data_IF_501404886317
#
_entry.id   IF_501404886317
#
_cell.length_a   1.000
_cell.length_b   1.000
_cell.length_c   1.000
_cell.angle_alpha   90.00
_cell.angle_beta   90.00
_cell.angle_gamma   90.00
#
_symmetry.space_group_name_H-M   'P 1'
#
loop_
_entity.id
_entity.type
_entity.pdbx_description
1 polymer ?
#
# COMPACT_ATOMS: atom_id res chain seq x y z
N UNK A 1 17.74 -29.41 10.65
CA UNK A 1 16.90 -28.53 10.42
C UNK A 1 16.83 -27.26 10.64
N UNK A 2 18.36 -27.03 11.00
CA UNK A 2 18.82 -25.46 10.97
C UNK A 2 19.35 -24.87 9.16
N UNK A 3 19.78 -25.87 8.67
CA UNK A 3 19.95 -25.70 7.01
C UNK A 3 18.98 -25.05 6.31
N UNK A 4 17.39 -25.05 6.75
CA UNK A 4 16.07 -24.52 5.72
C UNK A 4 16.06 -23.44 6.42
N UNK A 5 16.47 -23.25 7.28
CA UNK A 5 15.95 -21.67 8.17
C UNK A 5 16.69 -21.08 7.65
N UNK A 6 18.38 -21.17 7.90
CA UNK A 6 19.40 -20.02 6.81
C UNK A 6 18.74 -19.65 5.65
N UNK A 7 18.42 -20.74 4.73
CA UNK A 7 18.46 -20.67 3.33
C UNK A 7 16.78 -19.29 3.27
N UNK A 8 16.07 -19.59 4.04
CA UNK A 8 14.77 -18.48 3.78
C UNK A 8 15.03 -17.18 4.68
N UNK A 9 16.50 -16.99 5.60
CA UNK A 9 16.60 -15.84 5.97
C UNK A 9 17.39 -15.07 4.79
N UNK A 10 18.60 -15.74 3.93
CA UNK A 10 19.15 -14.84 2.24
C UNK A 10 18.25 -14.73 2.15
N UNK A 11 17.21 -15.45 1.42
CA UNK A 11 16.35 -14.78 0.11
C UNK A 11 15.53 -13.83 0.55
N UNK A 12 15.68 -13.47 1.99
CA UNK A 12 14.59 -12.27 2.19
C UNK A 12 15.13 -11.48 2.21
N UNK A 13 16.42 -11.29 2.64
CA UNK A 13 17.54 -9.89 2.77
C UNK A 13 16.57 -8.97 1.65
N UNK A 14 16.99 -9.51 0.44
CA UNK A 14 16.54 -8.62 -0.93
C UNK A 14 14.94 -7.79 -0.59
N UNK A 15 14.25 -8.81 -0.40
CA UNK A 15 13.01 -8.03 -0.20
C UNK A 15 13.02 -7.21 0.62
N UNK A 16 13.15 -7.16 1.71
CA UNK A 16 12.66 -6.32 2.80
C UNK A 16 13.53 -4.78 2.59
N UNK A 17 14.99 -5.13 2.49
CA UNK A 17 15.51 -3.55 1.31
C UNK A 17 14.57 -3.04 0.11
N UNK A 18 14.12 -4.17 -0.72
CA UNK A 18 13.46 -3.36 -1.68
C UNK A 18 12.15 -2.56 -0.84
N UNK A 19 11.47 -2.89 -0.05
CA UNK A 19 10.36 -2.80 0.48
C UNK A 19 11.00 -1.23 1.17
N UNK A 20 11.84 -1.23 2.10
CA UNK A 20 12.25 0.36 2.35
C UNK A 20 12.28 1.14 1.53
N UNK A 21 13.18 0.59 -0.19
CA UNK A 21 13.49 1.73 -0.84
C UNK A 21 11.91 2.40 -1.13
N UNK A 22 11.08 1.27 -1.54
CA UNK A 22 9.44 1.68 -2.23
C UNK A 22 8.97 2.79 -1.36
N UNK A 23 9.28 2.41 0.43
CA UNK A 23 8.30 3.11 1.23
C UNK A 23 9.05 4.19 1.42
N UNK A 24 10.57 4.53 1.06
CA UNK A 24 10.82 5.93 1.23
C UNK A 24 10.64 6.65 -0.29
N UNK A 25 10.58 5.91 -1.29
CA UNK A 25 10.05 6.76 -2.49
C UNK A 25 8.78 7.63 -2.38
N UNK A 26 7.80 6.37 -1.76
CA UNK A 26 6.51 6.50 -1.68
C UNK A 26 6.27 8.03 -0.41
N UNK A 27 6.80 8.24 0.26
CA UNK A 27 7.32 9.01 1.53
C UNK A 27 7.37 10.11 0.59
N UNK A 28 8.53 10.05 0.23
CA UNK A 28 8.77 11.41 -0.83
C UNK A 28 7.90 12.05 -2.00
N UNK A 29 7.31 10.62 -2.79
CA UNK A 29 6.14 10.97 -3.59
C UNK A 29 4.63 11.74 -3.14
N UNK A 30 5.17 11.00 -1.90
CA UNK A 30 3.26 11.93 -1.30
C UNK A 30 3.37 12.95 -0.12
N UNK A 31 5.04 13.49 -0.13
CA UNK A 31 5.11 14.67 0.05
C UNK A 31 5.78 15.73 -0.79
N UNK A 32 5.62 15.42 -1.99
CA UNK A 32 6.43 16.33 -3.25
C UNK A 32 4.48 16.68 -3.47
N UNK A 33 3.55 15.78 -3.81
CA UNK A 33 2.25 15.58 -4.42
C UNK A 33 1.14 16.86 -3.06
N UNK A 34 1.99 16.78 -2.18
CA UNK A 34 1.82 17.64 -0.91
C UNK A 34 1.99 18.93 -0.86
N UNK A 35 3.16 19.17 -1.68
CA UNK A 35 3.74 20.99 -1.49
C UNK A 35 3.21 20.92 -2.83
N UNK A 36 2.91 20.28 -3.69
CA UNK A 36 2.19 20.76 -5.19
C UNK A 36 0.86 21.57 -5.12
N UNK A 37 0.13 20.33 -4.62
CA UNK A 37 -1.54 20.35 -4.01
C UNK A 37 -1.41 21.20 -3.28
N UNK A 38 -1.06 21.95 -2.27
CA UNK A 38 -0.89 22.78 -0.93
C UNK A 38 -0.85 24.45 -1.85
N UNK A 39 0.26 24.34 -2.49
CA UNK A 39 1.30 25.51 -3.29
C UNK A 39 -0.78 25.72 -4.26
N UNK A 40 -0.88 24.74 -4.96
CA UNK A 40 -1.92 25.17 -6.26
C UNK A 40 -3.15 25.86 -5.46
N UNK A 41 -3.22 24.96 -4.15
CA UNK A 41 -4.86 24.62 -3.69
C UNK A 41 -5.21 26.28 -2.65
N UNK A 42 -3.52 26.69 -2.00
CA UNK A 42 -3.96 28.08 -2.10
C UNK A 42 -4.53 29.24 -2.57
N UNK A 43 -4.09 29.03 -4.34
CA UNK A 43 -4.14 30.06 -5.02
C UNK A 43 -5.45 30.12 -5.33
N UNK A 44 -5.96 28.52 -6.10
CA UNK A 44 -6.95 28.69 -6.55
C UNK A 44 -8.64 28.04 -6.26
N UNK A 45 -8.20 26.75 -5.66
CA UNK A 45 -9.28 25.92 -5.45
C UNK A 45 -8.60 25.42 -4.05
N UNK A 46 -10.84 25.55 -2.85
CA UNK A 46 -10.15 25.12 -1.72
C UNK A 46 -10.01 23.02 -2.17
N UNK A 47 -11.12 22.80 -3.33
CA UNK A 47 -10.79 21.59 -3.31
C UNK A 47 -9.09 20.98 -3.32
N UNK A 48 -8.25 21.20 -4.23
CA UNK A 48 -6.89 20.67 -4.29
C UNK A 48 -6.52 20.98 -2.18
N UNK A 49 -6.98 21.80 -1.76
CA UNK A 49 -6.49 21.87 -0.33
C UNK A 49 -7.16 20.61 0.49
N UNK A 50 -8.11 20.02 0.16
CA UNK A 50 -8.58 18.61 0.94
C UNK A 50 -7.63 17.75 0.12
N UNK A 51 -7.00 17.63 -1.16
CA UNK A 51 -5.92 16.46 -1.63
C UNK A 51 -4.73 16.68 -0.99
N UNK A 52 -4.73 18.08 -0.88
CA UNK A 52 -3.31 18.30 0.18
C UNK A 52 -3.13 17.45 1.26
N UNK A 53 -4.20 17.73 2.13
CA UNK A 53 -4.60 17.17 3.16
C UNK A 53 -3.91 15.62 3.56
N UNK A 54 -5.42 15.34 2.11
CA UNK A 54 -5.20 13.84 2.10
C UNK A 54 -3.67 12.94 1.86
N UNK A 55 -2.88 13.62 0.79
CA UNK A 55 -1.27 13.70 0.57
C UNK A 55 -0.74 13.33 1.65
N UNK A 56 -0.74 14.67 2.53
CA UNK A 56 0.23 14.82 3.97
C UNK A 56 -0.31 13.59 4.95
N UNK A 57 -1.45 13.36 4.96
CA UNK A 57 -1.44 11.69 5.92
C UNK A 57 -1.13 10.63 5.61
N UNK A 58 -0.98 10.44 4.22
CA UNK A 58 -0.37 9.18 3.31
C UNK A 58 0.84 9.41 3.66
N UNK A 59 1.60 10.56 3.38
CA UNK A 59 2.88 10.15 3.71
C UNK A 59 3.16 10.38 5.84
N UNK A 60 2.46 10.68 6.38
CA UNK A 60 2.63 10.46 7.61
C UNK A 60 2.28 8.75 8.22
N UNK A 61 1.40 8.17 7.53
CA UNK A 61 1.23 6.76 7.17
C UNK A 61 2.55 6.38 6.59
N UNK A 62 3.15 6.52 5.56
CA UNK A 62 4.24 6.12 4.95
C UNK A 62 5.48 6.39 5.88
N UNK A 63 5.67 7.22 6.72
CA UNK A 63 6.71 7.08 7.64
C UNK A 63 6.34 6.11 8.23
N UNK A 64 5.41 5.90 9.04
CA UNK A 64 5.11 5.27 10.60
C UNK A 64 5.06 3.77 9.57
N UNK A 65 4.97 3.15 8.51
CA UNK A 65 5.07 2.04 7.70
C UNK A 65 6.99 1.72 8.07
N UNK A 66 7.49 2.78 7.47
CA UNK A 66 9.10 2.89 7.27
C UNK A 66 9.82 2.58 9.02
N UNK A 67 8.90 3.30 9.79
CA UNK A 67 9.45 3.03 11.00
C UNK A 67 9.37 1.78 11.58
N UNK A 68 8.36 1.53 11.36
CA UNK A 68 7.12 -0.14 11.51
C UNK A 68 8.19 -1.25 11.05
N UNK A 69 8.84 -0.64 10.01
CA UNK A 69 9.78 -2.06 8.81
C UNK A 69 10.60 -1.77 9.90
N UNK A 70 11.40 -0.84 10.40
CA UNK A 70 12.78 -0.66 11.27
C UNK A 70 12.78 -1.27 12.59
N UNK A 71 11.44 -1.06 13.28
CA UNK A 71 11.21 -1.76 14.83
C UNK A 71 10.79 -2.42 14.61
N UNK A 72 10.57 -3.21 13.70
CA UNK A 72 9.67 -4.59 13.51
C UNK A 72 8.42 -4.42 14.29
N UNK A 73 7.81 -3.30 14.30
CA UNK A 73 6.49 -2.94 15.09
C UNK A 73 5.57 -2.98 14.05
N UNK A 74 4.49 -4.00 13.96
CA UNK A 74 3.78 -4.74 12.60
C UNK A 74 2.50 -3.38 13.30
N UNK A 75 2.18 -3.16 14.64
CA UNK A 75 1.11 -2.13 14.98
C UNK A 75 1.29 -0.87 13.40
N UNK A 76 2.69 -0.44 13.69
CA UNK A 76 2.93 1.08 12.79
C UNK A 76 3.02 0.95 11.30
N UNK A 77 2.70 -0.72 10.48
CA UNK A 77 2.76 -0.73 9.28
C UNK A 77 1.22 -1.17 8.81
N UNK A 78 0.58 -0.94 9.61
CA UNK A 78 -1.07 -1.17 9.66
C UNK A 78 -2.06 -0.06 8.74
N UNK A 79 -1.47 0.84 9.06
CA UNK A 79 -2.64 2.13 9.03
C UNK A 79 -2.27 2.66 7.27
N UNK A 80 -0.85 2.40 6.50
CA UNK A 80 -0.48 2.60 5.63
C UNK A 80 -1.44 1.71 4.36
N UNK A 81 -0.66 0.43 5.31
CA UNK A 81 -1.69 -0.68 4.18
C UNK A 81 -3.25 -0.64 3.83
N UNK A 82 -4.15 -0.22 5.51
CA UNK A 82 -5.45 0.09 4.72
C UNK A 82 -5.71 1.10 4.28
N UNK A 83 -5.22 2.10 4.43
CA UNK A 83 -5.19 3.53 3.77
C UNK A 83 -5.34 3.06 2.12
N UNK A 84 -4.36 2.78 1.80
CA UNK A 84 -3.36 2.17 0.58
C UNK A 84 -4.83 1.12 0.10
N UNK A 85 -5.69 0.42 0.54
CA UNK A 85 -6.50 -0.93 0.23
C UNK A 85 -7.58 -0.06 -0.02
N UNK A 86 -8.58 1.51 1.17
CA UNK A 86 -9.32 1.72 0.89
C UNK A 86 -9.28 2.78 -0.69
N UNK A 87 -7.70 2.80 -0.46
CA UNK A 87 -7.93 3.79 -1.95
C UNK A 87 -8.07 3.28 -3.01
N UNK A 88 -7.33 2.13 -3.25
CA UNK A 88 -7.19 0.87 -4.37
C UNK A 88 -9.18 0.99 -4.56
N UNK A 89 -9.83 0.18 -3.44
CA UNK A 89 -11.34 -0.10 -3.71
C UNK A 89 -11.82 1.04 -3.87
N UNK A 90 -11.84 2.29 -4.13
CA UNK A 90 -12.29 3.79 -4.57
C UNK A 90 -11.78 3.91 -6.10
N UNK A 91 -10.28 3.50 -6.32
CA UNK A 91 -10.27 3.89 -7.67
C UNK A 91 -10.79 2.77 -8.44
N UNK A 92 -10.60 1.56 -8.33
CA UNK A 92 -11.48 0.38 -8.61
C UNK A 92 -13.07 0.59 -9.23
N UNK A 93 -13.60 1.30 -8.44
CA UNK A 93 -15.05 1.37 -8.36
C UNK A 93 -15.20 3.17 -9.63
N UNK A 94 -14.17 3.91 -9.54
CA UNK A 94 -14.01 5.02 -10.09
C UNK A 94 -13.65 4.45 -11.62
N UNK A 95 -12.76 4.05 -12.21
CA UNK A 95 -12.55 3.10 -13.13
C UNK A 95 -13.63 1.89 -13.61
N UNK A 96 -14.09 1.39 -13.23
CA UNK A 96 -15.39 0.67 -13.44
C UNK A 96 -16.23 1.54 -14.11
N UNK A 97 -16.64 3.00 -13.66
CA UNK A 97 -17.48 3.92 -13.95
C UNK A 97 -17.66 4.49 -15.22
N UNK A 98 -15.66 4.66 -15.18
CA UNK A 98 -15.34 5.22 -16.40
C UNK A 98 -15.31 4.37 -17.66
N UNK A 99 -14.93 3.06 -17.65
CA UNK A 99 -15.16 2.17 -18.45
C UNK A 99 -16.41 1.78 -18.84
N UNK A 100 -17.62 2.05 -17.56
CA UNK A 100 -18.80 2.18 -18.43
C UNK A 100 -19.54 3.74 -19.23
N UNK A 101 -18.92 4.39 -18.85
CA UNK A 101 -19.24 5.76 -19.57
C UNK A 101 -17.90 5.80 -21.02
N UNK A 102 -17.61 5.23 -21.39
CA UNK A 102 -16.77 4.54 -22.21
C UNK A 102 -17.79 3.98 -23.21
N UNK A 103 -18.31 2.81 -22.93
CA UNK A 103 -19.38 2.20 -23.26
C UNK A 103 -20.86 2.49 -23.70
N UNK A 104 -21.00 3.64 -23.02
CA UNK A 104 -22.10 4.57 -23.20
C UNK A 104 -21.88 5.65 -24.29
N UNK A 105 -20.77 5.85 -24.27
CA UNK A 105 -20.21 7.17 -24.87
C UNK A 105 -20.13 6.66 -26.65
N UNK A 106 -19.66 4.89 -26.47
CA UNK A 106 -19.96 4.17 -28.56
C UNK A 106 -21.21 4.26 -28.39
N UNK A 107 -22.23 3.85 -28.03
CA UNK A 107 -23.61 3.94 -28.28
C UNK A 107 -24.28 5.76 -28.69
N UNK A 108 -23.97 6.94 -28.41
CA UNK A 108 -23.92 8.10 -28.25
C UNK A 108 -25.06 8.57 -27.02
N UNK A 109 -24.65 8.22 -26.13
CA UNK A 109 -25.51 7.85 -24.53
C UNK A 109 -25.44 9.23 -24.37
N UNK A 110 -23.65 9.56 -23.78
CA UNK A 110 -22.42 10.39 -23.23
C UNK A 110 -22.26 11.33 -23.91
N UNK A 111 -22.02 12.22 -24.20
CA UNK A 111 -21.01 13.65 -24.98
C UNK A 111 -19.95 13.92 -24.05
N UNK A 112 -18.86 13.70 -24.25
CA UNK A 112 -17.39 13.82 -23.42
C UNK A 112 -16.62 14.70 -24.45
N UNK A 113 -16.61 16.23 -23.97
CA UNK A 113 -15.65 16.89 -24.59
C UNK A 113 -14.09 15.90 -24.49
N UNK A 114 -13.65 16.03 -25.44
CA UNK A 114 -11.69 15.92 -25.23
C UNK A 114 -11.19 17.15 -24.78
N UNK A 115 -10.30 17.16 -23.63
CA UNK A 115 -9.51 18.23 -22.86
C UNK A 115 -8.47 18.37 -24.34
N UNK A 116 -8.23 17.59 -24.94
CA UNK A 116 -6.86 17.47 -25.89
C UNK A 116 -7.59 18.20 -27.75
N UNK A 117 -7.04 18.97 -28.11
CA UNK A 117 -6.98 19.74 -29.45
C UNK A 117 -6.58 18.14 -30.58
N UNK A 118 -7.73 18.17 -31.28
CA UNK A 118 -7.42 16.58 -32.13
C UNK A 118 -7.75 15.43 -31.87
N UNK A 119 -8.28 15.38 -30.60
CA UNK A 119 -8.90 13.69 -30.51
C UNK A 119 -10.66 14.04 -30.30
N UNK A 120 -11.14 13.04 -30.71
CA UNK A 120 -12.49 12.93 -30.72
C UNK A 120 -12.91 12.41 -29.48
N UNK A 121 -13.77 12.80 -28.36
CA UNK A 121 -14.07 12.48 -27.32
C UNK A 121 -14.27 11.15 -26.80
N UNK A 122 -14.80 10.27 -27.70
CA UNK A 122 -15.12 8.87 -27.71
C UNK A 122 -13.19 8.23 -28.03
N UNK A 123 -12.47 8.55 -28.28
CA UNK A 123 -11.24 8.52 -28.46
C UNK A 123 -10.10 8.66 -27.41
N UNK A 124 -10.58 10.41 -26.91
CA UNK A 124 -10.02 10.89 -25.66
C UNK A 124 -10.16 9.58 -24.44
N UNK A 125 -11.61 9.53 -23.98
CA UNK A 125 -12.42 8.99 -23.68
C UNK A 125 -11.28 6.98 -23.48
N UNK A 126 -11.37 6.19 -24.52
CA UNK A 126 -10.56 5.47 -24.34
C UNK A 126 -9.27 5.72 -23.85
N UNK A 127 -8.29 6.50 -24.22
CA UNK A 127 -7.17 6.55 -23.92
C UNK A 127 -6.96 7.07 -22.38
N UNK A 128 -7.74 7.39 -21.66
CA UNK A 128 -8.04 8.20 -20.72
C UNK A 128 -8.16 6.53 -20.00
N UNK A 129 -9.00 5.86 -20.53
CA UNK A 129 -9.55 4.31 -19.69
C UNK A 129 -8.17 3.72 -19.73
N UNK A 130 -7.82 3.29 -20.62
CA UNK A 130 -6.24 2.30 -20.69
C UNK A 130 -5.02 2.95 -20.02
N UNK A 131 -5.03 4.10 -19.82
CA UNK A 131 -4.31 4.57 -19.28
C UNK A 131 -3.95 4.54 -17.51
N UNK A 132 -5.46 5.17 -17.31
CA UNK A 132 -5.63 4.70 -16.24
C UNK A 132 -5.76 2.98 -15.24
N UNK A 133 -6.20 1.81 -16.32
CA UNK A 133 -5.93 1.01 -16.07
C UNK A 133 -4.56 0.42 -15.84
N UNK A 134 -4.06 0.75 -16.53
CA UNK A 134 -2.23 0.85 -16.31
C UNK A 134 -1.77 1.27 -14.94
N UNK A 135 -2.01 2.31 -15.02
CA UNK A 135 -1.94 3.53 -13.97
C UNK A 135 -1.86 2.44 -12.65
N UNK A 136 -3.49 1.95 -12.49
CA UNK A 136 -4.10 0.96 -11.42
C UNK A 136 -3.26 -0.44 -11.43
N UNK A 137 -2.86 -1.17 -12.36
CA UNK A 137 -2.49 -2.09 -12.13
C UNK A 137 -1.18 -2.16 -11.54
N UNK A 138 0.11 -0.84 -11.85
CA UNK A 138 1.16 -0.56 -11.37
C UNK A 138 0.92 -0.57 -10.22
N UNK A 139 -0.03 0.25 -9.54
CA UNK A 139 -0.49 0.68 -8.36
C UNK A 139 -0.99 -0.48 -6.96
N UNK A 140 -1.65 -2.00 -7.78
CA UNK A 140 -1.36 -3.00 -7.28
C UNK A 140 -0.30 -3.72 -7.29
N UNK A 141 0.71 -3.72 -7.87
CA UNK A 141 2.03 -4.08 -7.56
C UNK A 141 2.72 -3.65 -6.39
N UNK A 142 2.95 -2.48 -6.50
CA UNK A 142 3.16 -1.87 -5.45
C UNK A 142 2.68 -2.13 -3.80
N UNK A 143 1.23 -2.45 -3.90
CA UNK A 143 0.58 -2.96 -2.51
C UNK A 143 1.04 -4.24 -2.25
N UNK A 144 1.41 -5.40 -3.09
CA UNK A 144 1.73 -6.73 -2.72
C UNK A 144 2.88 -6.95 -2.26
N UNK A 145 4.09 -5.55 -2.69
CA UNK A 145 5.06 -5.31 -2.33
C UNK A 145 4.99 -4.93 -0.85
N UNK A 146 3.95 -4.05 -0.49
CA UNK A 146 3.89 -3.41 0.70
C UNK A 146 3.16 -4.52 1.95
N UNK A 147 2.58 -5.40 1.41
CA UNK A 147 1.76 -6.47 1.76
C UNK A 147 3.04 -7.69 2.17
N UNK A 148 3.62 -7.99 1.44
CA UNK A 148 4.99 -8.59 1.29
C UNK A 148 5.49 -8.50 2.78
N UNK A 149 6.32 -7.50 2.77
CA UNK A 149 7.29 -6.88 3.54
C UNK A 149 6.01 -7.21 5.07
N UNK A 150 4.91 -6.20 5.06
CA UNK A 150 4.65 -6.80 6.40
C UNK A 150 4.22 -8.09 6.64
N UNK A 151 3.81 -8.77 6.11
CA UNK A 151 3.60 -10.11 6.47
C UNK A 151 5.14 -11.36 6.61
N UNK A 152 6.36 -10.56 6.14
CA UNK A 152 7.39 -10.81 6.56
C UNK A 152 7.48 -10.49 7.96
N UNK A 153 7.22 -9.20 8.15
CA UNK A 153 7.29 -8.77 9.71
C UNK A 153 7.04 -9.36 10.99
N UNK A 154 5.18 -9.83 10.28
CA UNK A 154 4.84 -10.03 11.48
C UNK A 154 5.03 -11.69 11.42
N UNK A 155 5.19 -12.12 10.31
CA UNK A 155 5.41 -13.47 10.97
C UNK A 155 7.07 -13.89 11.50
N UNK A 156 7.93 -12.91 11.81
CA UNK A 156 8.80 -13.27 12.81
C UNK A 156 8.49 -12.70 14.17
N UNK A 157 7.94 -11.53 13.85
CA UNK A 157 7.32 -10.94 15.13
C UNK A 157 6.60 -12.11 16.30
N UNK A 158 5.80 -12.96 15.17
CA UNK A 158 5.03 -14.17 15.96
C UNK A 158 5.53 -15.30 16.19
N UNK A 159 6.28 -15.40 15.41
CA UNK A 159 7.76 -16.92 16.11
C UNK A 159 8.43 -16.12 16.74
N UNK A 160 8.72 -14.59 17.07
CA UNK A 160 9.65 -14.64 18.60
C UNK A 160 8.40 -14.53 19.88
N UNK A 161 7.49 -14.19 19.72
CA UNK A 161 6.29 -14.14 20.57
C UNK A 161 6.26 -15.62 21.22
N UNK A 162 6.04 -17.05 20.22
CA UNK A 162 6.00 -18.11 20.15
C UNK A 162 7.43 -18.55 21.01
N UNK A 163 8.50 -18.59 20.27
CA UNK A 163 9.60 -18.81 21.00
C UNK A 163 9.56 -18.46 22.89
N UNK A 164 9.37 -17.35 23.03
CA UNK A 164 9.30 -16.65 23.91
C UNK A 164 8.23 -17.04 25.18
N UNK A 165 7.35 -17.61 24.41
CA UNK A 165 5.64 -18.18 25.42
C UNK A 165 6.37 -19.21 25.75
N UNK A 166 6.93 -20.47 24.29
CA UNK A 166 7.18 -21.62 24.81
C UNK A 166 8.60 -21.79 26.57
N UNK A 167 9.17 -20.61 26.11
CA UNK A 167 10.03 -21.29 27.63
C UNK A 167 9.32 -21.14 29.09
N UNK A 168 7.79 -20.12 28.80
CA UNK A 168 7.15 -19.94 29.84
C UNK A 168 6.14 -21.49 29.73
N UNK A 169 5.90 -22.10 28.90
CA UNK A 169 4.98 -22.83 29.11
C UNK A 169 5.72 -24.49 29.40
N UNK A 170 6.53 -24.47 28.64
CA UNK A 170 7.62 -25.90 28.57
C UNK A 170 8.25 -25.30 30.39
N UNK A 171 8.42 -24.59 30.46
CA UNK A 171 8.81 -24.61 31.97
C UNK A 171 7.42 -25.16 33.18
N UNK A 172 6.51 -24.29 33.02
CA UNK A 172 5.21 -24.93 33.23
C UNK A 172 5.35 -26.16 33.53
N UNK A 173 5.35 -26.82 32.30
CA UNK A 173 5.21 -28.56 32.03
C UNK A 173 6.20 -28.98 32.47
N UNK A 174 7.34 -29.02 32.94
CA UNK A 174 8.55 -29.25 33.42
C UNK A 174 8.49 -29.45 34.95
N UNK A 175 7.91 -28.27 35.81
CA UNK A 175 7.54 -28.49 37.00
C UNK A 175 6.33 -29.44 37.45
N UNK A 176 5.54 -29.51 36.27
CA UNK A 176 4.47 -30.92 36.42
C UNK A 176 4.79 -31.88 36.47
N UNK A 177 6.22 -32.69 36.90
CA UNK A 177 6.40 -33.81 37.13
C UNK A 177 5.79 -34.41 38.25
N UNK A 178 4.76 -35.00 38.45
CA UNK A 178 4.36 -35.85 39.60
C UNK A 178 5.52 -36.88 40.23
N UNK A 179 5.70 -36.48 41.82
CA UNK A 179 6.91 -37.17 42.71
C UNK A 179 6.05 -38.18 42.71
N UNK A 180 6.63 -39.69 41.87
CA UNK A 180 5.74 -40.70 41.85
C UNK A 180 5.60 -41.24 43.76
N UNK A 181 5.16 -41.40 44.29
CA UNK A 181 4.70 -42.60 45.42
C UNK A 181 5.70 -43.58 45.32
#
# INVERSE_FOLDING_TARGET
MEDRVLRCCWNSCPLLVYVRVISVALTILYFSLFILCFVIGVRETPFLLGIACTAFLFAIFAISYLKGIRQEIDALMLPLLTAEMILRVALGFALAALWISFVLSIFNLTDIESLIDGLNGTEFLLVTCVCLTIVYAFHFVLFFSLYDGYRYVKKQNDRRRMCANDSTYMKLNMTARPTVL
#
